data_IF_847027973772
#
_entry.id   IF_847027973772
#
_cell.length_a   1.000
_cell.length_b   1.000
_cell.length_c   1.000
_cell.angle_alpha   90.00
_cell.angle_beta   90.00
_cell.angle_gamma   90.00
#
_symmetry.space_group_name_H-M   'P 1'
#
loop_
_entity.id
_entity.type
_entity.pdbx_description
1 polymer ?
#
# COMPACT_ATOMS: atom_id res chain seq x y z
N UNK A 1 3.30 -16.61 -29.68
CA UNK A 1 2.62 -16.99 -27.82
C UNK A 1 3.90 -17.58 -27.07
N UNK A 2 4.92 -16.56 -26.51
CA UNK A 2 6.39 -17.32 -25.52
C UNK A 2 5.80 -18.27 -24.61
N UNK A 3 6.22 -19.08 -24.29
CA UNK A 3 6.12 -20.35 -23.59
C UNK A 3 6.59 -20.10 -22.56
N UNK A 4 6.07 -19.10 -21.02
CA UNK A 4 6.92 -18.50 -19.97
C UNK A 4 7.58 -19.76 -19.34
N UNK A 5 8.70 -20.00 -19.10
CA UNK A 5 9.81 -21.03 -18.49
C UNK A 5 9.69 -21.25 -17.36
N UNK A 6 9.04 -22.46 -16.55
CA UNK A 6 8.86 -22.15 -15.07
C UNK A 6 9.57 -22.39 -14.65
N UNK A 7 10.00 -21.64 -13.38
CA UNK A 7 11.56 -21.48 -12.32
C UNK A 7 11.65 -23.08 -12.00
N UNK A 8 12.85 -23.13 -12.07
CA UNK A 8 13.43 -25.00 -11.64
C UNK A 8 12.80 -25.34 -9.62
N UNK A 9 12.79 -26.15 -9.51
CA UNK A 9 12.93 -26.62 -8.37
C UNK A 9 14.19 -26.30 -7.24
N UNK A 10 15.01 -26.11 -7.51
CA UNK A 10 16.06 -25.35 -6.69
C UNK A 10 16.05 -23.64 -6.96
N UNK A 11 15.36 -22.98 -7.55
CA UNK A 11 14.88 -21.51 -7.57
C UNK A 11 14.23 -21.58 -6.86
N UNK A 12 13.08 -22.00 -6.98
CA UNK A 12 11.76 -22.16 -6.06
C UNK A 12 11.93 -22.44 -4.36
N UNK A 13 13.07 -23.32 -4.57
CA UNK A 13 13.60 -23.82 -3.14
C UNK A 13 14.46 -22.54 -2.35
N UNK A 14 14.97 -22.14 -2.97
CA UNK A 14 15.82 -20.93 -2.53
C UNK A 14 14.77 -19.98 -2.45
N UNK A 15 14.04 -19.47 -2.96
CA UNK A 15 13.33 -18.19 -2.68
C UNK A 15 12.58 -18.69 -1.30
N UNK A 16 11.84 -19.87 -1.00
CA UNK A 16 10.78 -20.06 0.00
C UNK A 16 12.00 -20.33 1.07
N UNK A 17 13.37 -20.84 1.58
CA UNK A 17 14.53 -20.77 2.58
C UNK A 17 14.76 -19.29 2.70
N UNK A 18 14.81 -18.15 1.40
CA UNK A 18 15.17 -16.81 1.96
C UNK A 18 14.09 -15.85 2.62
N UNK A 19 12.81 -16.45 1.89
CA UNK A 19 11.65 -15.98 2.86
C UNK A 19 11.52 -16.59 4.19
N UNK A 20 11.58 -17.30 4.60
CA UNK A 20 11.29 -18.08 6.17
C UNK A 20 12.45 -17.57 7.21
N UNK A 21 11.53 -17.27 8.16
CA UNK A 21 12.04 -16.13 9.56
C UNK A 21 12.24 -14.82 9.23
N UNK A 22 11.04 -14.64 8.55
CA UNK A 22 10.99 -13.03 8.40
C UNK A 22 9.96 -12.55 9.78
N UNK A 23 10.08 -12.13 10.86
CA UNK A 23 10.18 -11.43 11.69
C UNK A 23 8.48 -10.54 11.59
N UNK A 24 8.71 -9.59 10.81
CA UNK A 24 7.91 -8.30 10.95
C UNK A 24 7.89 -8.31 9.49
N UNK A 25 7.04 -7.28 8.59
CA UNK A 25 6.77 -7.32 7.61
C UNK A 25 7.27 -6.55 6.71
N UNK A 26 8.05 -5.53 7.82
CA UNK A 26 9.32 -4.54 7.20
C UNK A 26 10.15 -5.82 6.13
N UNK A 27 10.57 -6.72 7.43
CA UNK A 27 11.51 -7.64 7.14
C UNK A 27 11.31 -8.74 5.28
N UNK A 28 9.62 -8.58 5.31
CA UNK A 28 9.47 -9.64 4.54
C UNK A 28 9.93 -8.83 3.05
N UNK A 29 9.39 -7.50 3.23
CA UNK A 29 9.26 -6.27 1.87
C UNK A 29 11.06 -6.27 1.55
N UNK A 30 11.87 -5.93 2.99
CA UNK A 30 13.03 -5.94 2.56
C UNK A 30 13.70 -7.08 2.04
N UNK A 31 13.72 -8.16 2.69
CA UNK A 31 13.99 -9.72 1.41
C UNK A 31 13.31 -9.80 0.19
N UNK A 32 12.20 -9.70 -0.13
CA UNK A 32 11.53 -9.71 -1.17
C UNK A 32 12.37 -8.75 -2.64
N UNK A 33 12.13 -7.41 -1.75
CA UNK A 33 12.95 -6.62 -3.04
C UNK A 33 14.66 -6.77 -3.11
N UNK A 34 15.23 -7.36 -2.63
CA UNK A 34 17.07 -7.70 -2.60
C UNK A 34 16.74 -9.08 -3.72
N UNK A 35 15.55 -10.12 -2.84
CA UNK A 35 15.68 -11.36 -3.59
C UNK A 35 15.00 -11.20 -4.82
N UNK A 36 14.15 -10.32 -5.58
CA UNK A 36 14.12 -9.94 -6.90
C UNK A 36 15.53 -9.36 -7.85
N UNK A 37 15.72 -8.16 -7.12
CA UNK A 37 16.56 -7.72 -7.61
C UNK A 37 18.13 -8.74 -8.00
N UNK A 38 17.83 -9.69 -7.02
CA UNK A 38 19.39 -10.43 -7.55
C UNK A 38 19.35 -11.54 -8.18
N UNK A 39 17.76 -12.14 -8.27
CA UNK A 39 17.63 -13.26 -9.66
C UNK A 39 17.66 -12.42 -10.93
N UNK A 40 16.69 -11.56 -10.99
CA UNK A 40 16.21 -10.79 -12.36
C UNK A 40 17.97 -10.49 -12.66
N UNK A 41 18.77 -9.77 -11.86
CA UNK A 41 19.73 -8.48 -12.30
C UNK A 41 18.84 -7.46 -12.82
N UNK A 42 17.80 -6.87 -12.38
CA UNK A 42 17.33 -5.72 -12.37
C UNK A 42 16.98 -4.79 -11.21
N UNK A 43 16.80 -3.60 -11.45
CA UNK A 43 15.83 -2.75 -10.26
C UNK A 43 14.27 -3.73 -9.98
N UNK A 44 14.17 -3.87 -8.61
CA UNK A 44 13.47 -4.23 -8.24
C UNK A 44 12.95 -3.42 -7.09
N UNK A 45 11.11 -3.30 -7.37
CA UNK A 45 10.45 -2.02 -6.94
C UNK A 45 9.36 -3.04 -6.21
N UNK A 46 8.99 -2.74 -5.10
CA UNK A 46 7.74 -4.10 -4.21
C UNK A 46 6.87 -2.61 -3.34
N UNK A 47 5.88 -2.23 -3.45
CA UNK A 47 4.94 -1.62 -2.66
C UNK A 47 4.60 -2.84 -1.25
N UNK A 48 4.70 -2.18 -0.01
CA UNK A 48 3.92 -2.54 0.83
C UNK A 48 2.32 -3.07 1.13
N UNK A 49 1.98 -4.10 1.73
CA UNK A 49 0.86 -4.05 1.79
C UNK A 49 -0.19 -3.05 1.77
N UNK A 50 -1.13 -2.32 1.02
CA UNK A 50 -1.47 -1.51 1.34
C UNK A 50 -2.80 -1.91 2.01
N UNK A 51 -3.18 -1.18 3.25
CA UNK A 51 -4.31 -1.71 4.41
C UNK A 51 -6.01 -1.46 3.57
N UNK A 52 -5.89 -1.61 2.50
CA UNK A 52 -7.18 -1.40 1.94
C UNK A 52 -8.03 -2.08 2.43
N UNK A 53 -7.82 -3.45 3.14
CA UNK A 53 -9.04 -4.23 3.74
C UNK A 53 -8.87 -3.51 5.13
N UNK A 54 -8.37 -3.09 6.07
CA UNK A 54 -8.20 -2.26 7.11
C UNK A 54 -9.74 -1.83 7.87
N UNK A 55 -10.25 -2.39 8.98
CA UNK A 55 -11.30 -2.31 9.49
C UNK A 55 -11.23 -1.44 10.93
N UNK A 56 -12.31 -0.37 11.11
CA UNK A 56 -12.13 0.20 12.33
C UNK A 56 -12.41 -0.58 13.36
N UNK A 57 -11.01 -0.67 14.12
CA UNK A 57 -11.15 -1.59 15.65
C UNK A 57 -12.08 -1.13 16.66
N UNK A 58 -11.75 0.37 16.98
CA UNK A 58 -11.73 1.45 18.03
C UNK A 58 -12.24 2.99 17.61
N UNK A 59 -13.15 3.85 18.04
CA UNK A 59 -12.80 5.51 18.02
C UNK A 59 -13.02 5.78 19.27
N UNK A 60 -11.79 6.88 19.98
CA UNK A 60 -11.67 6.97 20.93
C UNK A 60 -12.21 8.94 21.00
N UNK A 61 -12.96 9.26 21.79
CA UNK A 61 -13.59 10.50 22.09
C UNK A 61 -12.64 11.52 23.10
N UNK A 62 -11.80 11.78 23.48
CA UNK A 62 -11.02 12.46 24.48
C UNK A 62 -10.70 14.23 24.43
N UNK A 63 -11.87 14.44 25.50
CA UNK A 63 -12.01 15.71 26.22
C UNK A 63 -10.43 16.48 26.66
N UNK A 64 -9.49 17.20 26.05
CA UNK A 64 -8.84 17.39 26.65
C UNK A 64 -8.89 19.13 27.60
N UNK A 65 -9.52 19.74 26.72
CA UNK A 65 -10.14 20.62 27.33
C UNK A 65 -11.80 20.85 27.36
N UNK A 66 -12.60 21.73 27.47
CA UNK A 66 -13.75 21.97 27.58
C UNK A 66 -13.86 22.34 26.15
N UNK A 67 -13.21 22.98 25.47
CA UNK A 67 -13.16 23.69 24.09
C UNK A 67 -12.33 22.59 23.04
N UNK A 68 -11.59 21.61 23.56
CA UNK A 68 -10.62 20.60 22.63
C UNK A 68 -10.75 19.27 22.76
N UNK A 69 -11.06 18.73 21.71
CA UNK A 69 -11.11 17.58 21.64
C UNK A 69 -10.29 16.92 20.78
N UNK A 70 -9.71 15.91 21.30
CA UNK A 70 -8.77 14.60 20.50
C UNK A 70 -9.86 13.75 20.08
N UNK A 71 -9.86 12.73 18.54
CA UNK A 71 -9.91 11.88 18.26
C UNK A 71 -9.17 10.91 17.95
N UNK A 72 -9.10 9.67 18.49
CA UNK A 72 -8.07 8.49 18.46
C UNK A 72 -8.83 7.54 17.40
N UNK A 73 -8.44 7.28 16.16
CA UNK A 73 -8.62 6.02 15.29
C UNK A 73 -8.17 5.22 15.26
N UNK A 74 -8.91 4.13 15.54
CA UNK A 74 -7.62 2.32 15.56
C UNK A 74 -8.10 1.95 14.86
N UNK A 75 -7.23 0.91 13.98
CA UNK A 75 -7.44 0.14 12.86
C UNK A 75 -7.12 -1.32 13.33
N UNK A 76 -7.45 -2.39 12.62
CA UNK A 76 -7.45 -3.88 12.95
C UNK A 76 -6.20 -4.21 12.39
N UNK A 77 -5.39 -3.46 11.48
CA UNK A 77 -3.77 -3.61 11.18
C UNK A 77 -2.71 -2.52 12.23
N UNK A 78 -3.45 -2.06 13.17
CA UNK A 78 -2.58 -1.77 14.47
C UNK A 78 -2.15 0.02 13.83
N UNK A 79 -3.01 0.42 12.78
CA UNK A 79 -3.40 2.13 12.55
C UNK A 79 -3.55 2.66 13.72
N UNK A 80 -3.00 3.56 14.29
CA UNK A 80 -3.19 5.13 15.11
C UNK A 80 -3.38 6.04 14.73
N UNK A 81 -4.29 6.89 14.07
CA UNK A 81 -4.61 8.26 13.85
C UNK A 81 -5.24 8.77 14.86
N UNK A 82 -4.71 9.73 15.28
CA UNK A 82 -4.90 11.12 16.33
C UNK A 82 -5.24 12.69 15.64
N UNK A 83 -6.26 13.19 15.79
CA UNK A 83 -7.21 14.26 15.01
C UNK A 83 -7.26 14.74 16.74
N UNK A 84 -6.94 16.51 16.56
CA UNK A 84 -7.44 16.88 17.69
C UNK A 84 -8.40 18.52 16.53
N UNK A 85 -9.50 19.00 17.17
CA UNK A 85 -10.57 19.76 16.76
C UNK A 85 -10.72 20.13 18.35
N UNK A 86 -10.75 21.84 17.75
CA UNK A 86 -11.05 23.04 18.50
C UNK A 86 -12.85 23.35 18.53
N UNK A 87 -13.68 23.80 19.46
CA UNK A 87 -14.68 24.28 19.42
C UNK A 87 -14.95 25.58 20.14
N UNK A 88 -15.84 26.51 19.83
CA UNK A 88 -16.78 27.81 20.19
C UNK A 88 -16.85 28.15 21.31
N UNK A 89 -17.05 26.27 22.07
CA UNK A 89 -17.91 26.66 23.19
C UNK A 89 -17.89 25.23 23.90
N UNK A 90 -17.91 24.89 25.41
CA UNK A 90 -17.85 23.95 26.05
C UNK A 90 -18.79 22.62 25.82
N UNK A 91 -18.16 21.81 25.38
CA UNK A 91 -18.69 20.61 24.90
C UNK A 91 -19.14 19.67 26.29
N UNK A 92 -20.26 19.23 26.81
CA UNK A 92 -20.34 18.04 27.61
C UNK A 92 -19.98 16.48 27.82
N UNK A 93 -19.03 16.49 28.60
CA UNK A 93 -18.49 14.86 28.78
C UNK A 93 -19.13 14.11 28.48
N UNK A 94 -20.64 13.77 28.92
CA UNK A 94 -21.34 12.43 28.97
C UNK A 94 -22.05 12.90 27.25
N UNK A 95 -21.72 14.45 26.18
CA UNK A 95 -22.54 14.01 25.04
C UNK A 95 -22.02 13.28 24.42
N UNK A 96 -19.81 12.93 24.68
CA UNK A 96 -19.22 12.59 23.97
C UNK A 96 -19.08 11.38 24.20
N UNK A 97 -19.16 10.65 25.31
CA UNK A 97 -19.09 9.27 25.72
C UNK A 97 -20.41 8.33 24.75
N UNK A 98 -21.82 9.40 25.09
CA UNK A 98 -22.55 8.61 24.36
C UNK A 98 -22.48 8.51 22.56
N UNK A 99 -21.42 9.81 22.44
CA UNK A 99 -21.75 9.66 20.70
C UNK A 99 -20.51 8.57 20.62
N UNK A 100 -19.73 8.56 21.20
CA UNK A 100 -18.24 7.60 20.93
C UNK A 100 -19.15 6.29 20.98
N UNK A 101 -19.83 5.82 21.71
CA UNK A 101 -20.61 4.35 22.22
C UNK A 101 -21.24 4.35 20.44
N UNK A 102 -22.22 5.24 20.13
CA UNK A 102 -23.10 5.42 19.17
C UNK A 102 -22.12 5.03 17.99
N UNK A 103 -21.13 5.80 17.43
CA UNK A 103 -19.88 5.84 16.39
C UNK A 103 -19.63 4.38 16.35
N UNK A 104 -18.74 3.90 17.65
CA UNK A 104 -18.32 2.56 17.33
C UNK A 104 -19.64 1.28 17.22
N UNK A 105 -20.55 1.50 17.82
CA UNK A 105 -21.20 0.55 17.43
C UNK A 105 -22.01 -0.11 15.68
N UNK A 106 -21.90 1.57 14.91
CA UNK A 106 -22.21 1.85 13.81
C UNK A 106 -20.80 1.10 12.86
N UNK A 107 -19.72 1.86 12.79
CA UNK A 107 -18.53 1.56 12.15
C UNK A 107 -17.43 0.52 12.73
N UNK A 108 -17.38 0.23 14.17
CA UNK A 108 -16.90 -0.92 14.66
C UNK A 108 -16.65 -2.56 13.57
N UNK A 109 -15.70 -2.93 13.39
CA UNK A 109 -15.56 -3.76 12.10
C UNK A 109 -15.94 -3.58 10.74
N UNK A 110 -16.70 -2.17 10.30
CA UNK A 110 -16.34 -1.80 8.88
C UNK A 110 -15.04 -1.75 8.48
N UNK A 111 -15.09 -1.90 7.09
CA UNK A 111 -14.04 -1.61 6.49
C UNK A 111 -14.21 0.08 5.92
N UNK A 112 -12.72 0.63 6.06
CA UNK A 112 -12.56 1.78 6.07
C UNK A 112 -13.21 2.59 5.05
N UNK A 113 -13.79 2.12 3.52
CA UNK A 113 -14.46 2.54 2.87
C UNK A 113 -15.73 2.75 3.13
N UNK A 114 -16.11 2.08 3.71
CA UNK A 114 -17.89 1.86 4.38
C UNK A 114 -18.23 3.04 5.33
N UNK A 115 -17.28 3.17 5.69
CA UNK A 115 -17.33 4.39 7.19
C UNK A 115 -17.92 5.61 7.04
N UNK A 116 -18.21 6.11 5.94
CA UNK A 116 -18.71 7.41 5.13
C UNK A 116 -20.15 7.02 4.63
N UNK A 117 -20.64 6.21 4.27
CA UNK A 117 -21.75 5.30 4.17
C UNK A 117 -22.61 5.17 5.27
N UNK A 118 -21.83 4.20 6.07
CA UNK A 118 -22.61 3.92 7.26
C UNK A 118 -22.27 5.09 8.06
N UNK A 119 -22.32 6.23 8.25
CA UNK A 119 -21.71 7.41 9.41
C UNK A 119 -23.50 7.79 8.78
N UNK A 120 -23.61 8.36 7.75
CA UNK A 120 -24.54 9.40 6.84
C UNK A 120 -25.60 9.36 7.64
N UNK A 121 -26.34 8.42 8.10
CA UNK A 121 -27.77 8.21 8.75
C UNK A 121 -28.01 8.66 10.42
N UNK A 122 -26.11 8.46 10.90
CA UNK A 122 -26.28 8.99 12.57
C UNK A 122 -26.90 10.17 12.54
N UNK A 123 -26.67 11.72 12.05
CA UNK A 123 -26.41 12.68 12.10
C UNK A 123 -28.38 13.39 12.22
N UNK A 124 -29.16 12.19 11.76
CA UNK A 124 -30.67 12.39 11.37
C UNK A 124 -31.54 12.24 12.75
N UNK A 125 -30.46 11.59 13.61
CA UNK A 125 -31.01 10.80 15.23
C UNK A 125 -30.68 12.02 16.17
N UNK A 126 -30.06 12.94 15.79
CA UNK A 126 -29.34 14.33 16.81
C UNK A 126 -30.70 15.80 16.85
N UNK A 127 -30.39 16.33 17.96
CA UNK A 127 -31.18 17.83 17.35
C UNK A 127 -30.52 19.15 16.93
N UNK A 128 -31.24 19.96 16.29
CA UNK A 128 -30.65 20.81 15.47
C UNK A 128 -29.31 21.26 16.03
N UNK A 129 -29.79 22.13 17.45
CA UNK A 129 -28.14 22.42 18.07
C UNK A 129 -26.95 21.48 18.19
N UNK A 130 -27.37 20.05 18.30
CA UNK A 130 -25.89 19.38 18.30
C UNK A 130 -25.72 18.58 17.13
N UNK A 131 -26.29 18.69 15.59
CA UNK A 131 -26.13 18.27 14.26
C UNK A 131 -24.85 18.89 13.96
N UNK A 132 -24.57 20.49 14.18
CA UNK A 132 -23.61 21.32 13.80
C UNK A 132 -21.76 20.25 14.33
N UNK A 133 -22.30 19.61 15.67
CA UNK A 133 -20.98 19.63 16.29
C UNK A 133 -20.73 18.09 16.22
N UNK A 134 -21.66 17.25 16.03
CA UNK A 134 -21.84 16.03 15.67
C UNK A 134 -20.96 15.81 13.92
N UNK A 135 -21.63 16.74 12.88
CA UNK A 135 -21.29 16.63 11.87
C UNK A 135 -19.78 17.27 11.62
N UNK A 136 -19.41 17.74 12.52
CA UNK A 136 -17.71 17.96 12.39
C UNK A 136 -17.11 17.00 12.85
N UNK A 137 -17.42 16.59 13.66
CA UNK A 137 -16.98 15.15 14.56
C UNK A 137 -16.71 14.02 13.30
N UNK A 138 -18.14 13.43 12.85
CA UNK A 138 -18.19 12.65 11.93
C UNK A 138 -17.30 13.24 10.18
N UNK A 139 -17.32 14.46 9.89
CA UNK A 139 -16.28 14.66 8.96
C UNK A 139 -14.79 14.35 9.59
N UNK A 140 -14.37 14.67 10.76
CA UNK A 140 -13.11 14.15 10.83
C UNK A 140 -13.08 13.09 11.05
N UNK A 141 -13.74 11.85 11.34
CA UNK A 141 -13.94 10.83 11.21
C UNK A 141 -13.70 9.97 10.13
N UNK A 142 -14.06 10.70 8.80
CA UNK A 142 -14.34 9.92 7.21
C UNK A 142 -13.14 10.80 7.23
N UNK A 143 -12.56 12.03 7.04
CA UNK A 143 -10.99 12.56 6.47
C UNK A 143 -10.25 11.31 7.03
N UNK A 144 -10.05 10.56 8.53
CA UNK A 144 -9.12 10.18 8.78
C UNK A 144 -9.14 8.56 8.44
N UNK A 145 -10.60 8.13 8.04
CA UNK A 145 -10.86 6.86 7.34
C UNK A 145 -10.39 6.78 5.80
N UNK A 146 -10.33 8.35 5.30
CA UNK A 146 -10.08 8.05 3.65
C UNK A 146 -8.62 8.49 3.67
N UNK A 147 -8.31 8.90 4.72
CA UNK A 147 -6.67 9.47 4.80
C UNK A 147 -5.69 8.03 4.22
N UNK A 148 -5.18 8.08 3.22
CA UNK A 148 -4.62 6.95 2.46
C UNK A 148 -3.49 6.67 3.01
N UNK A 149 -2.94 5.32 3.21
CA UNK A 149 -2.20 5.10 4.09
C UNK A 149 -0.99 5.26 2.88
N UNK A 150 0.23 5.99 3.60
CA UNK A 150 1.44 6.53 2.94
C UNK A 150 1.98 4.98 1.75
N UNK A 151 1.54 5.05 0.84
CA UNK A 151 2.00 4.00 0.20
C UNK A 151 3.57 3.83 0.19
N UNK A 152 3.88 3.33 0.76
CA UNK A 152 5.04 2.91 0.95
C UNK A 152 5.56 2.09 -0.23
N UNK A 153 7.02 2.06 -0.97
CA UNK A 153 7.73 1.76 -2.09
C UNK A 153 8.71 1.58 -1.44
N UNK A 154 9.81 0.22 -1.88
CA UNK A 154 10.62 0.13 -1.18
C UNK A 154 11.41 -0.85 -2.97
N UNK A 155 12.48 -0.38 -3.04
CA UNK A 155 13.56 -0.46 -4.00
C UNK A 155 15.04 -0.88 -4.18
N UNK A 156 15.58 -1.63 -4.33
CA UNK A 156 16.60 -2.35 -4.49
C UNK A 156 16.99 -2.70 -6.32
N UNK A 157 18.70 -2.38 -6.29
CA UNK A 157 19.42 -3.14 -7.27
C UNK A 157 19.19 -1.90 -8.22
N UNK A 158 19.49 -0.64 -8.24
CA UNK A 158 19.71 0.40 -9.03
C UNK A 158 21.11 0.18 -9.50
N UNK A 159 21.73 -0.50 -8.87
CA UNK A 159 23.23 -0.30 -9.38
C UNK A 159 23.22 -1.51 -10.50
N UNK A 160 22.18 -2.04 -10.51
CA UNK A 160 22.05 -3.26 -11.70
C UNK A 160 22.21 -2.53 -12.87
N UNK A 161 21.27 -1.19 -13.17
CA UNK A 161 20.90 -0.60 -14.10
C UNK A 161 22.32 -0.01 -15.02
N UNK A 162 23.43 0.09 -14.27
CA UNK A 162 24.70 0.61 -14.42
C UNK A 162 25.54 -0.28 -15.53
N UNK A 163 24.99 -1.67 -15.24
CA UNK A 163 26.03 -2.45 -16.15
C UNK A 163 25.26 -2.72 -17.36
N UNK A 164 24.19 -2.52 -17.76
CA UNK A 164 23.24 -2.19 -19.09
C UNK A 164 23.38 -0.78 -19.56
N UNK A 165 25.23 0.17 -19.56
CA UNK A 165 25.01 0.99 -19.72
C UNK A 165 24.75 1.17 -21.45
N UNK A 166 25.50 0.37 -22.35
CA UNK A 166 25.14 0.12 -23.89
C UNK A 166 23.90 0.42 -24.37
N UNK A 167 22.85 -0.20 -23.18
CA UNK A 167 21.14 -0.28 -23.95
C UNK A 167 20.76 0.90 -23.59
N UNK A 168 21.51 1.86 -22.92
CA UNK A 168 20.50 3.03 -22.82
C UNK A 168 21.32 4.57 -23.50
N UNK A 169 20.39 5.08 -24.26
CA UNK A 169 20.83 5.83 -25.63
C UNK A 169 21.04 7.41 -25.06
N UNK A 170 20.58 7.38 -23.84
CA UNK A 170 20.81 8.21 -22.89
C UNK A 170 21.75 8.21 -21.69
N UNK A 171 21.95 9.02 -21.14
CA UNK A 171 22.49 9.32 -19.85
C UNK A 171 21.93 8.43 -18.87
N UNK A 172 22.12 7.39 -18.01
CA UNK A 172 20.99 6.88 -17.15
C UNK A 172 21.15 7.84 -15.98
N UNK A 173 21.50 9.02 -15.67
CA UNK A 173 21.03 10.24 -14.61
C UNK A 173 19.67 10.19 -14.58
N UNK A 174 18.91 10.45 -15.24
CA UNK A 174 17.48 11.13 -15.39
C UNK A 174 16.81 9.94 -15.14
N UNK A 175 16.98 8.24 -15.12
CA UNK A 175 16.46 7.12 -15.11
C UNK A 175 16.64 6.96 -13.56
N UNK A 176 17.86 7.53 -12.76
CA UNK A 176 18.35 7.33 -11.80
C UNK A 176 17.56 8.03 -10.44
N UNK A 177 17.36 9.52 -11.21
CA UNK A 177 16.53 10.45 -10.62
C UNK A 177 15.14 10.03 -10.29
N UNK A 178 14.04 9.68 -11.23
CA UNK A 178 12.79 9.13 -11.41
C UNK A 178 12.97 7.96 -10.38
N UNK A 179 13.97 7.19 -10.36
CA UNK A 179 13.96 5.97 -9.33
C UNK A 179 13.91 6.38 -7.88
N UNK A 180 14.89 7.46 -7.59
CA UNK A 180 14.64 8.04 -6.06
C UNK A 180 13.62 8.71 -6.02
N UNK A 181 12.12 8.79 -6.70
CA UNK A 181 10.97 9.99 -6.91
C UNK A 181 10.24 8.39 -6.09
N UNK A 182 9.73 8.35 -5.19
CA UNK A 182 8.64 7.61 -4.73
C UNK A 182 7.26 7.62 -5.37
N UNK A 183 6.59 9.01 -5.29
CA UNK A 183 5.49 9.14 -6.42
C UNK A 183 5.66 8.23 -7.80
N UNK A 184 6.83 8.50 -8.26
CA UNK A 184 7.34 7.81 -9.31
C UNK A 184 7.08 6.38 -9.49
N UNK A 185 7.83 6.13 -8.69
CA UNK A 185 7.34 4.55 -8.16
C UNK A 185 6.06 3.89 -7.89
N UNK A 186 5.29 4.41 -7.11
CA UNK A 186 3.96 4.05 -6.94
C UNK A 186 3.10 4.29 -8.09
N UNK A 187 3.28 5.22 -9.02
CA UNK A 187 2.77 5.73 -10.39
C UNK A 187 2.84 4.27 -11.12
N UNK A 188 4.40 3.87 -11.33
CA UNK A 188 4.89 2.75 -12.30
C UNK A 188 3.96 0.98 -11.53
N UNK A 189 3.91 0.76 -10.56
CA UNK A 189 2.79 -0.06 -9.47
C UNK A 189 1.34 0.55 -9.46
N UNK A 190 1.13 1.06 -10.58
CA UNK A 190 -0.49 1.69 -10.30
C UNK A 190 -1.38 0.64 -10.99
N UNK A 191 -2.70 0.41 -10.64
CA UNK A 191 -3.14 -0.13 -11.55
C UNK A 191 -3.26 -1.85 -11.86
N UNK A 192 -2.11 -2.48 -10.55
CA UNK A 192 -1.87 -3.58 -11.26
C UNK A 192 -3.02 -5.03 -11.23
N UNK A 193 -3.04 -5.65 -11.60
CA UNK A 193 -3.99 -6.69 -11.20
C UNK A 193 -2.91 -8.30 -11.22
N UNK A 194 -3.55 -9.41 -10.52
CA UNK A 194 -2.79 -10.41 -10.32
C UNK A 194 -2.63 -11.50 -11.69
N UNK A 195 -2.98 -10.58 -12.57
CA UNK A 195 -2.29 -10.91 -13.78
C UNK A 195 -0.87 -10.26 -14.14
N UNK A 196 0.63 -10.76 -14.68
CA UNK A 196 1.67 -9.91 -14.98
C UNK A 196 1.36 -9.00 -15.84
N UNK A 197 1.76 -7.45 -16.26
CA UNK A 197 1.48 -7.05 -16.99
C UNK A 197 3.38 -6.22 -17.34
N UNK A 198 3.27 -5.84 -18.78
CA UNK A 198 4.78 -5.61 -19.21
C UNK A 198 4.48 -4.76 -19.75
N UNK A 199 4.82 -3.70 -19.17
CA UNK A 199 5.30 -2.00 -20.21
C UNK A 199 6.80 -1.54 -21.15
N UNK A 200 6.60 -1.20 -22.01
CA UNK A 200 7.97 -1.20 -22.89
C UNK A 200 8.30 -0.21 -23.79
N UNK A 201 9.17 0.63 -22.81
CA UNK A 201 9.90 1.51 -23.62
C UNK A 201 8.59 2.96 -23.65
N UNK A 202 8.22 3.25 -24.78
CA UNK A 202 7.34 4.46 -24.87
C UNK A 202 5.68 3.73 -24.37
N UNK A 203 5.40 2.70 -23.72
CA UNK A 203 4.26 2.29 -22.90
C UNK A 203 4.37 3.37 -21.55
N UNK A 204 5.54 3.61 -20.95
CA UNK A 204 5.89 4.13 -19.79
C UNK A 204 5.34 5.32 -20.14
N UNK A 205 4.51 5.91 -18.57
CA UNK A 205 3.56 7.05 -18.88
C UNK A 205 4.72 8.17 -18.16
N UNK A 206 5.92 7.76 -17.57
CA UNK A 206 7.01 8.63 -17.21
C UNK A 206 7.69 8.57 -18.27
N UNK A 207 8.48 9.87 -18.32
CA UNK A 207 9.32 10.29 -19.87
C UNK A 207 10.37 9.95 -19.39
N UNK A 208 11.40 9.35 -18.53
CA UNK A 208 12.71 9.94 -17.84
C UNK A 208 12.90 8.39 -17.77
N UNK A 209 11.61 7.30 -18.01
CA UNK A 209 11.65 5.90 -18.14
C UNK A 209 11.59 5.12 -19.09
N UNK A 210 11.36 5.72 -20.05
CA UNK A 210 10.71 5.20 -21.89
C UNK A 210 11.67 4.46 -22.55
N UNK A 211 13.41 4.39 -21.95
CA UNK A 211 14.23 3.62 -22.19
C UNK A 211 14.43 2.52 -21.14
N UNK A 212 13.42 2.37 -20.48
CA UNK A 212 13.45 1.10 -19.44
C UNK A 212 12.32 0.12 -19.88
N UNK A 213 11.85 -1.03 -19.24
CA UNK A 213 11.02 -1.71 -19.60
C UNK A 213 10.66 -2.32 -17.77
N UNK A 214 9.08 -2.38 -18.00
CA UNK A 214 8.35 -2.55 -16.52
C UNK A 214 8.01 -3.98 -16.51
N UNK A 215 7.99 -4.17 -15.81
CA UNK A 215 7.49 -6.29 -15.34
C UNK A 215 6.89 -6.14 -14.40
N UNK A 216 5.47 -6.32 -13.93
CA UNK A 216 4.68 -6.32 -12.76
C UNK A 216 3.39 -6.94 -12.19
N UNK A 217 3.30 -7.44 -11.04
CA UNK A 217 1.99 -8.36 -10.73
C UNK A 217 1.76 -7.49 -9.77
N UNK A 218 0.10 -7.64 -8.91
CA UNK A 218 -0.06 -7.76 -7.89
C UNK A 218 0.12 -9.14 -6.34
N UNK A 219 0.16 -9.03 -5.85
CA UNK A 219 0.84 -10.03 -4.70
C UNK A 219 -0.32 -9.93 -3.49
N UNK A 220 -0.79 -11.45 -3.21
CA UNK A 220 -2.19 -11.53 -2.18
C UNK A 220 -3.29 -12.33 -2.67
N UNK A 221 -3.72 -12.53 -1.52
CA UNK A 221 -4.88 -14.02 -1.92
C UNK A 221 -6.47 -13.49 -1.90
N UNK A 222 -7.04 -14.07 -2.27
CA UNK A 222 -9.01 -13.29 -2.19
C UNK A 222 -9.18 -12.41 -3.91
N UNK A 223 -10.20 -11.70 -3.52
CA UNK A 223 -10.68 -10.83 -4.71
C UNK A 223 -9.90 -9.35 -5.39
N UNK A 224 -8.59 -9.32 -4.71
CA UNK A 224 -7.90 -8.17 -4.64
C UNK A 224 -6.81 -8.15 -4.23
N UNK A 225 -5.50 -7.85 -5.11
CA UNK A 225 -4.22 -7.77 -4.87
C UNK A 225 -3.44 -6.37 -2.99
N UNK A 226 -3.09 -7.42 -2.11
CA UNK A 226 -2.50 -6.72 -1.11
C UNK A 226 -1.46 -5.51 -1.46
N UNK A 227 -1.22 -5.55 -2.71
CA UNK A 227 0.18 -4.49 -2.81
C UNK A 227 0.87 -4.94 -4.18
N UNK A 228 1.53 -4.25 -5.08
CA UNK A 228 2.20 -4.86 -6.10
C UNK A 228 4.08 -5.05 -5.90
N UNK A 229 4.27 -5.43 -6.75
CA UNK A 229 5.75 -5.86 -6.85
C UNK A 229 6.35 -5.92 -8.33
N UNK A 230 7.42 -5.53 -9.22
CA UNK A 230 8.03 -5.62 -10.19
C UNK A 230 9.48 -5.32 -10.11
N UNK A 231 10.11 -5.27 -11.60
CA UNK A 231 11.25 -5.09 -11.82
C UNK A 231 11.26 -4.30 -13.50
N UNK A 232 12.23 -3.35 -13.19
CA UNK A 232 12.40 -2.42 -14.26
C UNK A 232 14.31 -2.69 -14.51
N UNK A 233 14.40 -2.96 -15.59
CA UNK A 233 15.22 -3.39 -16.58
C UNK A 233 15.15 -2.69 -17.86
N UNK A 234 16.57 -2.69 -18.37
CA UNK A 234 16.46 -2.13 -20.32
C UNK A 234 15.44 -2.69 -20.81
N UNK A 235 14.94 -2.46 -22.14
CA UNK A 235 14.25 -2.90 -23.25
C UNK A 235 14.30 -3.82 -23.91
N UNK A 236 15.85 -4.56 -23.77
CA UNK A 236 16.34 -5.30 -24.28
C UNK A 236 16.89 -6.50 -22.67
N UNK A 237 15.49 -6.15 -21.90
CA UNK A 237 15.91 -7.04 -20.71
C UNK A 237 15.26 -8.93 -20.98
N UNK A 238 15.89 -9.87 -19.99
CA UNK A 238 15.22 -11.32 -20.18
C UNK A 238 13.70 -11.08 -19.58
N UNK A 239 13.06 -11.46 -20.51
CA UNK A 239 11.31 -10.79 -20.35
C UNK A 239 10.64 -12.22 -20.00
N UNK A 240 11.30 -13.40 -20.22
CA UNK A 240 10.88 -14.79 -20.05
C UNK A 240 11.30 -15.48 -18.81
N UNK A 241 12.70 -15.04 -17.75
CA UNK A 241 13.19 -14.90 -16.66
C UNK A 241 12.47 -14.08 -15.68
N UNK A 242 12.67 -12.62 -15.90
CA UNK A 242 11.57 -11.66 -15.47
C UNK A 242 10.32 -11.78 -14.51
N UNK A 243 9.30 -12.17 -16.01
CA UNK A 243 7.88 -12.83 -15.74
C UNK A 243 7.63 -13.63 -15.20
N UNK A 244 8.91 -15.05 -14.89
CA UNK A 244 8.59 -16.05 -14.08
C UNK A 244 8.64 -15.83 -12.62
N UNK A 245 10.32 -14.75 -12.70
CA UNK A 245 10.22 -14.81 -11.43
C UNK A 245 9.38 -13.65 -10.47
N UNK A 246 9.44 -12.85 -10.95
CA UNK A 246 8.01 -11.96 -10.41
C UNK A 246 6.65 -12.42 -10.17
N UNK A 247 6.34 -13.42 -11.08
CA UNK A 247 4.87 -14.16 -10.83
C UNK A 247 5.05 -15.05 -9.49
N UNK A 248 6.40 -15.86 -9.61
CA UNK A 248 6.54 -16.89 -8.35
C UNK A 248 6.20 -15.77 -7.18
N UNK A 249 7.87 -14.94 -7.22
CA UNK A 249 7.63 -14.36 -5.95
C UNK A 249 6.83 -13.54 -5.29
N UNK A 250 5.98 -13.09 -6.29
CA UNK A 250 4.09 -12.51 -5.65
C UNK A 250 3.55 -13.61 -4.86
N UNK A 251 3.43 -14.66 -5.82
CA UNK A 251 2.90 -15.99 -4.93
C UNK A 251 3.23 -16.38 -3.83
N UNK A 252 4.46 -16.22 -3.43
CA UNK A 252 4.74 -16.29 -2.34
C UNK A 252 4.67 -15.37 -1.43
N UNK A 253 4.88 -14.29 -1.10
CA UNK A 253 4.48 -13.31 -0.44
C UNK A 253 3.52 -13.33 -0.28
N UNK A 254 2.46 -13.35 -1.15
CA UNK A 254 1.26 -13.44 -1.31
C UNK A 254 0.73 -14.84 0.02
N UNK A 255 1.23 -15.68 -0.31
CA UNK A 255 0.74 -16.69 0.94
C UNK A 255 1.38 -16.43 2.28
N UNK A 256 2.75 -15.75 2.78
CA UNK A 256 3.08 -15.47 3.87
C UNK A 256 2.16 -14.51 4.95
N UNK A 257 2.08 -13.65 3.79
CA UNK A 257 1.14 -12.42 4.73
C UNK A 257 0.19 -13.01 5.16
N UNK A 258 -0.55 -13.60 4.50
CA UNK A 258 -1.51 -14.35 4.90
C UNK A 258 -1.91 -15.06 6.02
N UNK A 259 -0.48 -16.21 6.02
CA UNK A 259 -0.93 -16.62 6.88
C UNK A 259 -0.26 -16.12 8.31
N UNK A 260 0.50 -15.20 8.01
CA UNK A 260 0.99 -14.79 9.30
C UNK A 260 -0.15 -13.29 9.93
N UNK A 261 -1.25 -13.35 9.49
CA UNK A 261 -2.74 -12.60 9.97
C UNK A 261 -3.75 -13.36 10.63
#
# INVERSE_FOLDING_TARGET
MATVKPLSSAERRAIETFLEGALDLDDVVMRTVRLLADVTKQVAVVQYPSIVKSRVRHIELVLLMPTRLMIIFITDAGRIEQRIMEFTHDIPENFLVNLGTQLNQVITGARLLDVAEKLSGLLDSYSVSDRRDVGRIISMIIEMSMEKPEEKVVLAGTANLARFREDFTAQIHPILEALEEQVVLLRLLGDVTDTVQVRIGHEQSEQNLRQTSLVTVGYGTGESALGALGVIGPTRMDYAGSIAAVSAVARYVGHYLNEGA
#
